data_IF_742902858532
#
_entry.id   IF_742902858532
#
_cell.length_a   1.000
_cell.length_b   1.000
_cell.length_c   1.000
_cell.angle_alpha   90.00
_cell.angle_beta   90.00
_cell.angle_gamma   90.00
#
_symmetry.space_group_name_H-M   'P 1'
#
loop_
_entity.id
_entity.type
_entity.pdbx_description
1 polymer ?
#
# COMPACT_ATOMS: atom_id res chain seq x y z
N UNK A 1 -6.80 5.71 23.80
CA UNK A 1 -8.05 6.47 23.22
C UNK A 1 -8.32 5.21 22.05
N UNK A 2 -9.79 4.72 22.14
CA UNK A 2 -10.13 3.75 21.47
C UNK A 2 -9.94 4.08 19.41
N UNK A 3 -9.49 3.36 18.56
CA UNK A 3 -9.39 3.33 17.00
C UNK A 3 -10.46 4.12 16.94
N UNK A 4 -10.41 5.19 16.27
CA UNK A 4 -11.93 5.47 15.37
C UNK A 4 -11.56 5.69 13.68
N UNK A 5 -11.68 4.58 12.97
CA UNK A 5 -11.61 4.60 11.18
C UNK A 5 -12.12 5.26 10.66
N UNK A 6 -12.88 6.13 11.47
CA UNK A 6 -14.08 7.64 10.85
C UNK A 6 -12.88 8.70 10.63
N UNK A 7 -11.34 8.77 11.51
CA UNK A 7 -10.89 9.88 11.88
C UNK A 7 -9.46 9.88 11.03
N UNK A 8 -9.40 7.96 10.22
CA UNK A 8 -8.39 7.36 9.29
C UNK A 8 -8.72 7.88 8.12
N UNK A 9 -7.70 7.78 7.38
CA UNK A 9 -7.84 7.89 5.66
C UNK A 9 -8.46 6.59 5.27
N UNK A 10 -8.61 6.59 4.08
CA UNK A 10 -8.79 5.25 3.23
C UNK A 10 -8.07 3.80 3.60
N UNK A 11 -7.53 3.79 4.57
CA UNK A 11 -6.39 2.52 4.92
C UNK A 11 -6.83 1.72 5.17
N UNK A 12 -8.07 1.27 5.17
CA UNK A 12 -8.29 -0.35 5.67
C UNK A 12 -9.37 -1.34 5.53
N UNK A 13 -9.74 -0.80 4.12
CA UNK A 13 -11.00 -1.10 3.43
C UNK A 13 -10.59 -0.98 2.23
N UNK A 14 -11.56 -2.15 1.57
CA UNK A 14 -12.27 -1.46 -0.25
C UNK A 14 -10.45 -1.36 -1.03
N UNK A 15 -10.52 -2.49 -1.97
CA UNK A 15 -9.24 -2.58 -2.98
C UNK A 15 -9.54 -1.96 -4.26
N UNK A 16 -10.53 -0.92 -4.34
CA UNK A 16 -10.78 -0.49 -5.54
C UNK A 16 -10.91 -1.42 -6.90
N UNK A 17 -11.68 -0.41 -7.76
CA UNK A 17 -11.21 -1.61 -9.56
C UNK A 17 -10.45 -0.83 -10.46
N UNK A 18 -10.45 0.87 -10.27
CA UNK A 18 -9.41 0.92 -10.74
C UNK A 18 -8.39 1.53 -9.88
N UNK A 19 -7.08 1.74 -9.87
CA UNK A 19 -6.07 1.97 -8.91
C UNK A 19 -5.19 2.92 -9.15
N UNK A 20 -4.28 3.95 -8.53
CA UNK A 20 -3.42 4.06 -9.43
C UNK A 20 -2.64 4.43 -7.57
N UNK A 21 -1.52 4.31 -7.90
CA UNK A 21 -0.08 4.56 -7.24
C UNK A 21 0.51 5.60 -7.74
N UNK A 22 1.33 6.84 -6.49
CA UNK A 22 1.95 7.43 -6.98
C UNK A 22 3.04 7.80 -5.99
N UNK A 23 4.40 7.61 -6.15
CA UNK A 23 5.22 8.05 -5.59
C UNK A 23 5.87 9.53 -6.15
N UNK A 24 6.37 10.24 -5.18
CA UNK A 24 7.50 11.64 -5.49
C UNK A 24 7.88 12.03 -4.44
N UNK A 25 9.37 12.14 -4.99
CA UNK A 25 10.75 13.28 -4.58
C UNK A 25 10.00 14.47 -4.65
N UNK A 26 10.68 14.92 -3.00
CA UNK A 26 10.76 16.78 -2.63
C UNK A 26 11.83 17.08 -3.30
N UNK A 27 11.92 17.89 -3.96
CA UNK A 27 13.15 18.86 -4.67
C UNK A 27 14.11 19.26 -3.68
N UNK A 28 13.36 19.76 -2.77
CA UNK A 28 14.27 20.20 -1.16
C UNK A 28 14.83 21.60 -1.69
N UNK A 29 14.57 22.30 -2.36
CA UNK A 29 15.18 23.28 -3.20
C UNK A 29 15.24 24.74 -2.12
N UNK A 30 13.72 24.62 -1.52
CA UNK A 30 13.60 25.68 -0.12
C UNK A 30 12.90 25.18 0.53
N UNK A 31 13.13 24.41 1.74
CA UNK A 31 12.27 24.14 3.05
C UNK A 31 11.14 24.71 3.21
N UNK A 32 11.74 25.79 3.57
CA UNK A 32 10.10 26.87 3.53
C UNK A 32 8.94 27.06 2.43
N UNK A 33 9.43 26.96 1.60
CA UNK A 33 8.15 27.21 0.61
C UNK A 33 7.81 25.76 0.20
N UNK A 34 8.54 24.42 0.33
CA UNK A 34 8.14 23.41 0.54
C UNK A 34 7.18 22.82 1.43
N UNK A 35 6.95 23.83 2.92
CA UNK A 35 6.35 23.61 3.76
C UNK A 35 5.08 24.07 3.82
N UNK A 36 5.18 25.51 3.31
CA UNK A 36 3.61 26.27 2.76
C UNK A 36 2.88 25.59 1.84
N UNK A 37 3.72 24.69 0.43
CA UNK A 37 3.12 24.15 -0.58
C UNK A 37 2.38 23.04 0.23
N UNK A 38 2.99 22.27 0.95
CA UNK A 38 2.89 20.97 1.39
C UNK A 38 1.36 21.49 2.51
N UNK A 39 1.20 22.40 3.00
CA UNK A 39 0.40 22.91 4.08
C UNK A 39 -1.23 23.13 3.45
N UNK A 40 -1.23 23.87 2.19
CA UNK A 40 -1.89 24.51 1.39
C UNK A 40 -2.44 22.62 0.82
N UNK A 41 -1.72 22.10 0.11
CA UNK A 41 -1.96 21.21 -0.01
C UNK A 41 -2.58 20.43 0.29
N UNK A 42 -2.56 20.05 1.80
CA UNK A 42 -3.45 19.27 2.69
C UNK A 42 -4.58 19.82 3.19
N UNK A 43 -4.88 21.10 2.68
CA UNK A 43 -6.26 21.62 3.00
C UNK A 43 -6.70 21.24 1.79
N UNK A 44 -6.23 21.47 0.55
CA UNK A 44 -6.67 21.22 -0.54
C UNK A 44 -7.04 20.16 -0.85
N UNK A 45 -6.51 19.15 -0.77
CA UNK A 45 -6.34 17.70 -0.43
C UNK A 45 -8.28 17.13 -0.60
N UNK A 46 -8.38 17.57 1.01
CA UNK A 46 -9.54 16.74 1.59
C UNK A 46 -10.65 17.91 0.64
N UNK A 47 -10.83 19.15 -0.04
CA UNK A 47 -11.41 19.58 -0.66
C UNK A 47 -11.72 19.08 -1.99
N UNK A 48 -10.62 18.50 -2.52
CA UNK A 48 -10.85 18.35 -3.84
C UNK A 48 -11.49 16.65 -3.66
N UNK A 49 -11.04 15.92 -2.74
CA UNK A 49 -11.70 14.84 -2.49
C UNK A 49 -13.29 14.66 -2.25
N UNK A 50 -13.69 15.81 -1.59
CA UNK A 50 -15.17 15.69 -1.19
C UNK A 50 -15.68 16.28 -2.92
N UNK A 51 -15.24 17.20 -3.66
CA UNK A 51 -15.59 17.99 -4.78
C UNK A 51 -16.23 16.29 -5.90
N UNK A 52 -14.76 15.59 -5.90
CA UNK A 52 -14.71 14.62 -7.03
C UNK A 52 -15.87 13.48 -6.32
N UNK A 53 -16.23 13.52 -4.79
CA UNK A 53 -17.05 11.97 -4.53
C UNK A 53 -18.63 12.32 -5.10
N UNK A 54 -18.73 14.28 -4.86
CA UNK A 54 -20.50 14.51 -5.24
C UNK A 54 -20.25 14.47 -6.96
N UNK A 55 -19.31 14.36 -7.34
CA UNK A 55 -19.60 14.06 -8.92
C UNK A 55 -19.26 13.01 -9.48
N UNK A 56 -19.18 12.26 -8.82
CA UNK A 56 -18.53 10.86 -9.01
C UNK A 56 -19.93 9.82 -8.39
N UNK A 57 -21.07 10.40 -7.43
CA UNK A 57 -21.82 9.89 -6.43
C UNK A 57 -22.70 8.73 -7.54
N UNK A 58 -23.01 7.57 -7.38
CA UNK A 58 -23.88 7.30 -7.95
C UNK A 58 -25.25 7.48 -7.76
N UNK A 59 -25.74 8.17 -8.98
CA UNK A 59 -27.18 8.91 -8.70
C UNK A 59 -28.41 7.83 -7.95
N UNK A 60 -28.21 6.79 -7.68
CA UNK A 60 -29.22 5.56 -7.32
C UNK A 60 -28.57 5.82 -5.62
N UNK A 61 -27.71 5.46 -5.73
CA UNK A 61 -27.32 5.40 -3.91
C UNK A 61 -26.89 6.73 -3.25
N UNK A 62 -26.15 7.50 -4.41
CA UNK A 62 -25.63 8.87 -3.42
C UNK A 62 -24.07 8.71 -3.06
N UNK A 63 -23.86 7.56 -3.32
CA UNK A 63 -22.25 7.15 -2.87
C UNK A 63 -21.42 7.74 -3.62
N UNK A 64 -19.87 7.43 -3.54
CA UNK A 64 -18.85 7.19 -4.55
C UNK A 64 -17.70 6.46 -4.49
N UNK A 65 -17.30 5.43 -4.85
CA UNK A 65 -16.48 4.72 -4.27
C UNK A 65 -14.95 5.41 -4.29
N UNK A 66 -14.56 6.77 -4.77
CA UNK A 66 -13.11 7.08 -4.76
C UNK A 66 -12.49 6.99 -2.95
N UNK A 67 -11.61 6.43 -2.74
CA UNK A 67 -11.14 6.22 -1.60
C UNK A 67 -9.52 7.08 -2.22
N UNK A 68 -8.69 7.46 -1.27
CA UNK A 68 -7.61 8.18 -1.19
C UNK A 68 -6.56 7.98 0.08
N UNK A 69 -5.41 7.62 -0.12
CA UNK A 69 -4.66 7.58 1.18
C UNK A 69 -3.43 8.69 0.51
N UNK A 70 -2.88 9.70 1.14
CA UNK A 70 -1.70 10.29 0.67
C UNK A 70 -0.76 10.49 2.44
N UNK A 71 0.56 10.20 2.02
CA UNK A 71 1.55 9.86 3.60
C UNK A 71 2.83 10.43 2.76
N UNK A 72 4.02 10.22 4.15
CA UNK A 72 4.97 10.92 3.73
C UNK A 72 5.76 9.73 4.74
N UNK A 73 7.74 9.72 3.81
CA UNK A 73 8.79 8.52 4.12
C UNK A 73 9.04 8.96 5.21
N UNK A 74 10.43 9.10 6.21
CA UNK A 74 10.77 9.00 7.24
C UNK A 74 11.45 10.59 7.15
N UNK A 75 12.60 10.33 6.15
CA UNK A 75 13.18 11.35 5.35
C UNK A 75 11.96 12.05 5.12
N UNK A 76 11.05 12.60 4.25
CA UNK A 76 9.87 13.36 4.13
C UNK A 76 9.57 14.40 5.22
N UNK A 77 9.37 13.27 6.42
CA UNK A 77 8.19 13.63 7.87
C UNK A 77 9.65 14.57 8.55
N UNK A 78 10.75 14.31 8.46
CA UNK A 78 11.84 14.84 9.31
C UNK A 78 11.97 16.48 8.89
N UNK A 79 11.88 16.42 7.33
CA UNK A 79 12.74 17.64 6.32
C UNK A 79 11.09 18.74 6.62
N UNK A 80 9.73 17.91 6.35
CA UNK A 80 8.29 19.23 6.50
C UNK A 80 8.41 19.47 7.99
N UNK A 81 8.52 18.52 8.91
CA UNK A 81 7.96 18.65 10.15
C UNK A 81 9.00 18.23 11.20
N UNK A 82 9.97 19.47 11.14
CA UNK A 82 11.28 19.18 12.35
C UNK A 82 10.90 19.18 13.77
N UNK A 83 10.23 19.81 14.22
CA UNK A 83 9.41 19.51 15.44
C UNK A 83 8.22 18.92 15.90
N UNK A 84 8.05 18.45 14.86
CA UNK A 84 6.63 17.00 15.52
C UNK A 84 7.69 16.26 16.71
N UNK A 85 6.97 15.12 16.64
CA UNK A 85 7.17 13.78 17.24
C UNK A 85 7.47 12.89 16.01
N UNK A 86 8.29 12.22 16.00
CA UNK A 86 8.22 11.17 14.68
C UNK A 86 7.36 10.61 14.83
N UNK A 87 6.37 9.76 13.79
CA UNK A 87 5.61 8.45 14.37
C UNK A 87 6.43 7.06 14.47
N UNK A 88 6.58 6.52 15.69
CA UNK A 88 7.37 5.49 16.35
C UNK A 88 7.89 4.33 15.71
N UNK A 89 7.02 4.12 14.69
CA UNK A 89 7.82 2.89 13.92
C UNK A 89 8.19 3.38 12.37
N UNK A 90 8.49 4.73 12.05
CA UNK A 90 8.48 5.04 11.17
C UNK A 90 10.05 5.67 10.67
N UNK A 91 10.42 4.46 10.19
CA UNK A 91 12.15 4.78 9.45
C UNK A 91 11.95 4.79 7.31
N UNK A 92 13.80 4.92 7.66
CA UNK A 92 13.33 4.31 6.32
C UNK A 92 14.36 3.01 5.87
N UNK A 93 13.18 2.67 4.93
CA UNK A 93 12.85 0.92 4.64
C UNK A 93 14.42 1.37 3.84
N UNK A 94 15.14 0.21 4.13
CA UNK A 94 17.12 0.40 3.62
C UNK A 94 17.07 -1.04 3.10
N UNK A 95 15.77 -1.86 2.57
CA UNK A 95 15.60 -3.17 2.00
C UNK A 95 15.94 -4.68 2.80
N UNK A 96 15.79 -5.54 2.41
CA UNK A 96 15.69 -7.01 3.02
C UNK A 96 16.88 -7.41 2.67
N UNK A 97 17.28 -8.85 3.11
CA UNK A 97 17.95 -9.84 2.47
C UNK A 97 17.99 -11.34 3.25
N UNK A 98 17.74 -12.32 1.90
CA UNK A 98 17.88 -13.42 2.92
C UNK A 98 19.33 -14.17 1.74
N UNK A 99 19.01 -15.64 2.01
CA UNK A 99 20.06 -16.21 1.71
C UNK A 99 19.98 -16.28 -0.25
N UNK A 100 19.04 -15.94 -0.42
CA UNK A 100 18.73 -16.35 -2.29
C UNK A 100 18.48 -15.00 -2.91
N UNK A 101 17.58 -14.25 -2.24
CA UNK A 101 16.64 -13.06 -2.79
C UNK A 101 16.53 -11.75 -2.07
N UNK A 102 16.49 -10.28 -2.23
CA UNK A 102 16.44 -9.23 -1.61
C UNK A 102 15.27 -8.61 -2.21
N UNK A 103 14.58 -7.67 -1.02
CA UNK A 103 14.06 -6.71 -1.53
C UNK A 103 14.52 -5.14 -1.02
N UNK A 104 14.56 -4.66 -2.16
CA UNK A 104 15.58 -3.12 -2.37
C UNK A 104 14.50 -2.06 -1.52
N UNK A 105 15.44 -1.58 -0.91
CA UNK A 105 14.54 -0.49 -0.17
C UNK A 105 14.90 1.18 -1.53
N UNK A 106 14.31 2.00 -1.49
CA UNK A 106 13.90 3.00 -2.84
C UNK A 106 13.39 4.29 -2.23
N UNK A 107 14.38 5.05 -2.82
CA UNK A 107 13.91 6.83 -2.52
C UNK A 107 12.05 6.90 -3.01
N UNK A 108 12.01 8.03 -2.00
CA UNK A 108 10.08 8.54 -2.09
C UNK A 108 9.96 8.99 -1.13
N UNK A 109 9.23 10.36 -0.90
CA UNK A 109 8.87 11.50 -0.38
C UNK A 109 7.71 11.22 0.27
N UNK A 110 6.35 11.57 -0.99
CA UNK A 110 5.19 11.38 -0.79
C UNK A 110 4.65 10.41 -1.67
N UNK A 111 3.86 10.01 -1.16
CA UNK A 111 3.09 8.47 -1.40
C UNK A 111 1.73 8.77 -1.87
N UNK A 112 0.91 8.81 -2.70
CA UNK A 112 -0.36 8.51 -3.19
C UNK A 112 -0.84 7.37 -3.33
N UNK A 113 -2.18 6.95 -2.85
CA UNK A 113 -2.64 5.71 -3.56
C UNK A 113 -4.26 5.85 -3.68
N UNK A 114 -4.92 6.11 -4.70
CA UNK A 114 -5.59 6.41 -5.24
C UNK A 114 -6.94 5.13 -5.82
N UNK A 115 -7.81 5.35 -5.41
CA UNK A 115 -9.05 3.89 -5.55
C UNK A 115 -10.60 5.08 -6.34
N UNK A 116 -11.15 3.70 -7.62
CA UNK A 116 -12.40 4.17 -7.32
C UNK A 116 -12.68 3.07 -8.56
N UNK A 117 -14.37 3.06 -8.78
CA UNK A 117 -14.52 2.36 -9.80
C UNK A 117 -15.25 2.90 -11.33
N UNK A 118 -14.36 3.97 -11.08
CA UNK A 118 -14.10 5.18 -12.44
C UNK A 118 -12.94 5.29 -12.26
N UNK A 119 -12.06 4.97 -13.65
CA UNK A 119 -10.67 5.49 -13.67
C UNK A 119 -11.06 7.34 -14.00
N UNK A 120 -11.53 7.98 -14.49
CA UNK A 120 -11.66 8.80 -14.76
C UNK A 120 -11.81 9.84 -13.82
N UNK A 121 -11.94 9.35 -12.74
CA UNK A 121 -11.65 9.96 -11.22
C UNK A 121 -10.49 9.40 -10.52
N UNK A 122 -9.83 8.42 -10.51
CA UNK A 122 -8.47 8.33 -10.35
C UNK A 122 -7.47 9.62 -11.22
N UNK A 123 -7.37 9.46 -12.39
CA UNK A 123 -7.15 10.26 -13.34
C UNK A 123 -6.76 11.88 -12.60
N UNK A 124 -8.22 12.05 -12.49
CA UNK A 124 -8.98 13.53 -12.09
C UNK A 124 -8.57 13.96 -11.11
N UNK A 125 -8.76 13.12 -9.56
CA UNK A 125 -7.78 13.17 -8.57
C UNK A 125 -6.33 13.40 -8.17
N UNK A 126 -5.50 12.40 -9.15
CA UNK A 126 -4.16 12.73 -9.37
C UNK A 126 -3.74 14.09 -9.90
N UNK A 127 -4.86 14.25 -11.27
CA UNK A 127 -4.15 15.79 -12.01
C UNK A 127 -3.83 17.01 -11.04
N UNK A 128 -5.05 17.24 -10.32
CA UNK A 128 -5.67 17.88 -9.54
C UNK A 128 -4.56 18.27 -8.07
N UNK A 129 -4.24 16.90 -7.58
CA UNK A 129 -2.95 17.05 -6.89
C UNK A 129 -1.81 17.72 -7.85
N UNK A 130 -1.33 16.93 -8.81
CA UNK A 130 -0.25 17.72 -9.02
C UNK A 130 -0.10 19.03 -9.58
N UNK A 131 -1.65 19.86 -9.52
CA UNK A 131 -1.40 21.50 -9.68
C UNK A 131 -0.85 22.05 -8.48
N UNK A 132 -0.64 21.76 -7.46
CA UNK A 132 0.06 22.00 -6.44
C UNK A 132 1.31 21.71 -6.26
N UNK A 133 1.19 20.55 -6.20
CA UNK A 133 2.79 19.83 -5.60
C UNK A 133 3.94 19.96 -6.88
N UNK A 134 3.23 20.28 -7.90
CA UNK A 134 4.33 19.45 -9.22
C UNK A 134 5.60 20.61 -9.29
N UNK A 135 5.50 22.20 -8.82
CA UNK A 135 6.53 22.77 -8.59
C UNK A 135 7.80 22.30 -7.69
N UNK A 136 7.53 21.37 -6.49
CA UNK A 136 8.54 21.11 -5.65
C UNK A 136 8.64 19.59 -5.87
N UNK A 137 8.14 18.62 -6.73
CA UNK A 137 8.59 16.84 -6.41
C UNK A 137 8.75 16.77 -8.12
N UNK A 138 9.22 15.69 -7.49
CA UNK A 138 9.70 15.03 -9.18
C UNK A 138 8.93 13.55 -9.18
N UNK A 139 8.48 13.22 -10.24
CA UNK A 139 7.51 11.82 -10.33
C UNK A 139 8.90 10.45 -9.82
N UNK A 140 8.82 9.50 -9.23
CA UNK A 140 9.53 8.55 -9.12
C UNK A 140 8.75 7.39 -9.83
N UNK A 141 7.52 6.99 -9.53
CA UNK A 141 7.27 6.14 -10.25
C UNK A 141 5.76 6.02 -9.94
N UNK A 142 4.84 6.45 -11.37
CA UNK A 142 3.79 6.50 -11.15
C UNK A 142 2.92 4.70 -11.82
N UNK A 143 2.07 4.27 -10.80
CA UNK A 143 2.14 2.70 -11.13
C UNK A 143 0.19 2.74 -11.14
N UNK A 144 -0.02 2.28 -12.51
CA UNK A 144 -2.15 2.14 -12.57
C UNK A 144 -2.18 0.65 -12.42
N UNK A 145 -3.10 0.51 -11.60
CA UNK A 145 -3.77 -0.98 -11.48
C UNK A 145 -4.66 -1.12 -11.90
N UNK A 146 -5.40 -2.44 -11.68
CA UNK A 146 -6.75 -2.61 -12.12
C UNK A 146 -7.19 -3.79 -11.25
N UNK A 147 -8.29 -4.17 -10.88
CA UNK A 147 -9.28 -5.29 -10.37
C UNK A 147 -9.29 -6.33 -11.48
N UNK A 148 -8.42 -7.75 -11.12
CA UNK A 148 -8.51 -8.54 -12.31
C UNK A 148 -9.52 -9.40 -11.97
N UNK A 149 -10.64 -9.80 -12.72
CA UNK A 149 -11.56 -10.91 -12.70
C UNK A 149 -12.61 -10.74 -11.23
N UNK A 150 -12.48 -11.41 -10.91
CA UNK A 150 -13.33 -11.61 -9.33
C UNK A 150 -12.57 -11.36 -8.01
N UNK A 151 -11.09 -10.90 -8.74
CA UNK A 151 -10.60 -10.57 -7.43
C UNK A 151 -8.91 -11.00 -7.25
N UNK A 152 -8.59 -11.84 -8.74
CA UNK A 152 -7.76 -12.16 -8.94
C UNK A 152 -6.10 -11.19 -9.04
N UNK A 153 -4.91 -12.21 -7.98
CA UNK A 153 -3.48 -11.38 -8.84
C UNK A 153 -3.43 -12.05 -9.64
N UNK A 154 -2.56 -11.23 -10.72
CA UNK A 154 -1.98 -11.21 -12.48
C UNK A 154 -1.76 -12.67 -12.28
N UNK A 155 -1.30 -13.57 -11.39
CA UNK A 155 -0.80 -15.14 -11.32
C UNK A 155 -1.95 -15.90 -11.32
N UNK A 156 -3.28 -15.48 -11.42
CA UNK A 156 -4.42 -15.91 -11.63
C UNK A 156 -5.26 -16.89 -10.30
N UNK A 157 -4.73 -16.55 -9.07
CA UNK A 157 -5.35 -17.23 -7.28
C UNK A 157 -5.89 -15.85 -7.07
N UNK A 158 -6.98 -16.07 -6.42
CA UNK A 158 -7.92 -15.27 -5.77
C UNK A 158 -6.43 -14.87 -4.83
N UNK A 159 -6.94 -12.99 -4.51
CA UNK A 159 -5.52 -12.51 -3.73
C UNK A 159 -6.53 -11.46 -2.49
N UNK A 160 -6.21 -11.33 -1.21
CA UNK A 160 -6.78 -11.09 -0.41
C UNK A 160 -7.65 -11.63 1.04
N UNK A 161 -7.53 -13.30 0.95
CA UNK A 161 -8.59 -14.39 1.26
C UNK A 161 -8.54 -14.20 2.71
N UNK A 162 -7.66 -14.39 2.84
CA UNK A 162 -6.50 -14.16 4.53
C UNK A 162 -6.41 -12.40 5.23
N UNK A 163 -6.44 -11.49 3.95
CA UNK A 163 -6.69 -10.45 5.00
C UNK A 163 -8.05 -10.27 5.64
N UNK A 164 -7.95 -9.24 6.80
CA UNK A 164 -8.67 -9.25 7.97
C UNK A 164 -10.37 -8.48 6.91
N UNK A 165 -11.21 -9.19 7.76
CA UNK A 165 -12.41 -8.62 7.49
C UNK A 165 -12.42 -7.42 7.69
N UNK A 166 -13.81 -6.24 7.38
CA UNK A 166 -13.82 -4.84 7.20
C UNK A 166 -13.73 -4.88 8.08
N UNK A 167 -14.58 -5.95 9.08
CA UNK A 167 -15.34 -5.62 10.79
C UNK A 167 -14.10 -5.41 11.84
N UNK A 168 -12.87 -6.33 11.58
CA UNK A 168 -11.77 -5.99 12.21
C UNK A 168 -10.46 -5.65 11.59
N UNK A 169 -10.66 -4.76 10.10
CA UNK A 169 -9.45 -4.46 9.76
C UNK A 169 -8.87 -3.04 10.09
N UNK A 170 -9.58 -2.30 10.63
CA UNK A 170 -9.34 -1.20 11.07
C UNK A 170 -8.36 -1.60 12.41
N UNK A 171 -8.62 -2.44 12.91
CA UNK A 171 -7.58 -2.61 14.36
C UNK A 171 -6.15 -3.36 13.62
N UNK A 172 -6.34 -3.78 12.99
CA UNK A 172 -4.93 -4.73 12.42
C UNK A 172 -4.40 -2.80 11.64
N UNK A 173 -4.74 -1.88 10.69
CA UNK A 173 -4.65 -0.93 10.06
C UNK A 173 -3.77 0.27 10.48
N UNK A 174 -5.05 0.62 11.82
CA UNK A 174 -4.84 1.69 12.03
C UNK A 174 -4.26 2.24 13.61
N UNK A 175 -3.03 2.90 13.97
CA UNK A 175 -2.59 3.50 15.07
C UNK A 175 -3.54 3.28 16.12
N UNK A 176 -3.47 3.04 17.46
CA UNK A 176 -3.53 3.35 18.70
C UNK A 176 -3.36 4.08 19.50
N UNK A 177 -3.57 3.86 21.12
CA UNK A 177 -2.54 4.52 21.59
C UNK A 177 -1.96 4.41 22.41
N UNK A 178 -0.72 2.99 21.68
CA UNK A 178 0.68 2.75 21.42
C UNK A 178 1.46 4.04 20.78
N UNK A 179 1.02 4.90 20.46
CA UNK A 179 1.37 5.94 19.54
C UNK A 179 0.55 7.55 19.78
N UNK A 180 0.21 7.69 20.94
CA UNK A 180 -0.44 9.15 21.19
C UNK A 180 -1.02 9.91 20.74
N UNK A 181 0.40 10.50 19.71
CA UNK A 181 0.74 11.59 18.69
C UNK A 181 -0.11 11.81 17.64
N UNK A 182 -0.28 10.08 17.10
CA UNK A 182 -0.45 9.74 15.67
C UNK A 182 -1.74 8.58 15.55
N UNK A 183 -2.46 9.08 16.65
CA UNK A 183 -3.60 8.28 16.85
C UNK A 183 -4.40 8.01 15.19
N UNK A 184 -5.01 7.03 14.97
CA UNK A 184 -5.63 7.14 13.59
C UNK A 184 -4.87 7.28 12.35
N UNK A 185 -3.40 7.36 12.02
CA UNK A 185 -2.73 6.79 11.14
C UNK A 185 -2.59 5.64 10.85
N UNK A 186 -1.40 4.86 10.09
CA UNK A 186 -1.28 3.91 9.93
C UNK A 186 -0.02 4.08 9.20
N UNK A 187 0.55 2.82 8.57
CA UNK A 187 1.84 2.65 8.19
C UNK A 187 1.94 2.14 6.84
N UNK A 188 2.14 2.52 5.74
CA UNK A 188 1.74 2.06 4.43
C UNK A 188 3.13 1.39 3.51
N UNK A 189 3.78 0.11 3.68
CA UNK A 189 4.53 -0.27 3.03
C UNK A 189 4.19 -0.81 1.46
N UNK A 190 5.07 -0.18 -0.14
CA UNK A 190 4.47 -0.44 -1.02
C UNK A 190 5.99 -1.14 -1.36
N UNK A 191 5.95 -2.29 -2.90
CA UNK A 191 6.41 -2.68 -3.74
C UNK A 191 6.06 -2.89 -4.62
N UNK A 192 6.83 -2.95 -5.77
CA UNK A 192 6.62 -3.36 -7.04
C UNK A 192 7.02 -4.51 -7.55
N UNK A 193 6.32 -5.18 -7.94
CA UNK A 193 7.04 -6.45 -8.28
C UNK A 193 6.41 -6.78 -9.85
N UNK A 194 7.84 -7.25 -10.54
CA UNK A 194 7.65 -7.61 -12.16
C UNK A 194 7.74 -8.67 -12.06
N UNK A 195 6.90 -9.81 -13.23
CA UNK A 195 6.56 -11.15 -12.82
C UNK A 195 7.10 -11.37 -14.13
N UNK A 196 8.16 -12.87 -13.98
CA UNK A 196 8.35 -13.26 -15.20
C UNK A 196 6.50 -14.85 -15.79
N UNK A 197 6.09 -14.03 -16.27
CA UNK A 197 4.78 -15.05 -16.41
C UNK A 197 5.46 -15.93 -17.26
N UNK A 198 6.30 -16.18 -18.13
CA UNK A 198 6.53 -17.10 -19.38
C UNK A 198 6.73 -18.30 -18.06
N UNK A 199 7.81 -17.89 -17.00
CA UNK A 199 8.16 -19.23 -16.02
C UNK A 199 6.74 -19.59 -15.67
N UNK A 200 6.19 -18.63 -14.78
CA UNK A 200 4.67 -19.16 -14.40
C UNK A 200 3.77 -20.31 -14.75
N UNK A 201 3.83 -19.51 -15.99
CA UNK A 201 2.80 -19.99 -17.02
C UNK A 201 2.85 -21.74 -17.66
N UNK A 202 4.02 -21.79 -17.77
CA UNK A 202 4.79 -23.22 -18.22
C UNK A 202 4.77 -24.21 -16.51
N UNK A 203 4.39 -23.47 -15.66
CA UNK A 203 4.04 -24.69 -14.43
C UNK A 203 2.69 -25.31 -14.52
N UNK A 204 2.61 -26.20 -14.37
CA UNK A 204 1.31 -27.01 -14.19
C UNK A 204 0.50 -26.06 -12.76
N UNK A 205 -0.78 -26.36 -13.24
CA UNK A 205 -1.55 -25.56 -12.13
C UNK A 205 -1.32 -26.16 -10.51
N UNK A 206 -1.23 -27.57 -10.62
CA UNK A 206 -1.19 -28.58 -8.93
C UNK A 206 0.50 -27.83 -8.93
N UNK A 207 1.58 -27.52 -9.15
CA UNK A 207 2.64 -26.79 -8.99
C UNK A 207 2.84 -25.00 -8.50
N UNK A 208 2.08 -24.26 -8.97
CA UNK A 208 1.70 -23.48 -8.70
C UNK A 208 0.50 -23.02 -7.48
N UNK A 209 -0.26 -24.08 -7.45
CA UNK A 209 -1.09 -24.35 -6.11
C UNK A 209 -0.05 -24.32 -4.83
N UNK A 210 0.66 -25.47 -5.50
CA UNK A 210 1.41 -26.00 -3.66
C UNK A 210 2.71 -24.56 -3.50
N UNK A 211 3.14 -23.87 -4.75
CA UNK A 211 3.51 -22.97 -4.64
C UNK A 211 3.20 -21.47 -3.62
N UNK A 212 1.60 -21.28 -3.90
CA UNK A 212 0.94 -20.43 -3.16
C UNK A 212 0.29 -20.57 -1.85
N UNK A 213 -0.21 -21.90 -1.61
CA UNK A 213 -0.34 -22.60 -0.90
C UNK A 213 -1.93 -22.83 -0.97
N UNK A 214 -2.40 -22.47 -2.15
CA UNK A 214 -3.67 -22.86 -2.22
C UNK A 214 -4.47 -22.99 -3.42
N UNK A 215 -5.65 -23.80 -3.65
CA UNK A 215 -6.38 -24.07 -4.84
C UNK A 215 -6.66 -23.13 -5.73
N UNK A 216 -6.56 -23.51 -7.27
CA UNK A 216 -6.30 -21.83 -7.86
C UNK A 216 -7.76 -22.12 -8.13
N UNK A 217 -8.55 -22.94 -8.16
CA UNK A 217 -10.00 -22.68 -8.82
C UNK A 217 -11.09 -22.24 -7.81
N UNK A 218 -11.02 -23.12 -6.45
CA UNK A 218 -11.60 -23.05 -5.57
C UNK A 218 -11.54 -21.66 -4.53
N UNK A 219 -10.13 -21.43 -4.54
CA UNK A 219 -9.09 -20.38 -3.66
C UNK A 219 -9.52 -21.60 -2.01
N UNK A 220 -9.56 -22.40 -2.07
CA UNK A 220 -9.19 -23.28 -0.51
C UNK A 220 -7.70 -23.82 -0.57
N UNK A 221 -7.41 -23.30 0.94
CA UNK A 221 -6.08 -23.28 1.43
C UNK A 221 -5.95 -25.44 1.37
N UNK A 222 -5.03 -24.99 0.79
CA UNK A 222 -3.75 -26.99 1.11
C UNK A 222 -3.69 -26.94 2.25
N UNK A 223 -3.58 -28.40 2.73
CA UNK A 223 -3.05 -28.80 3.66
C UNK A 223 -2.19 -28.71 4.00
N UNK A 224 -1.24 -29.07 5.18
CA UNK A 224 0.53 -28.33 5.01
C UNK A 224 1.11 -29.62 5.13
N UNK A 225 0.89 -30.82 4.71
CA UNK A 225 1.66 -31.85 3.80
C UNK A 225 1.81 -31.61 2.37
N UNK A 226 0.51 -30.47 1.81
CA UNK A 226 0.59 -30.65 0.51
C UNK A 226 1.31 -29.64 -0.30
N UNK A 227 1.45 -28.33 0.61
CA UNK A 227 2.29 -27.08 0.29
C UNK A 227 3.28 -27.03 0.30
N UNK A 228 4.29 -26.18 -0.50
CA UNK A 228 5.57 -26.14 -0.79
C UNK A 228 6.19 -25.67 1.05
N UNK A 229 7.37 -26.21 1.38
CA UNK A 229 7.78 -25.87 2.31
C UNK A 229 8.35 -24.40 2.64
N UNK A 230 8.32 -23.54 1.27
CA UNK A 230 8.21 -22.54 0.93
C UNK A 230 7.39 -21.52 0.30
N UNK A 231 6.18 -22.25 0.55
CA UNK A 231 4.86 -21.86 -0.05
C UNK A 231 4.52 -20.24 0.40
N UNK A 232 4.57 -19.02 -0.33
CA UNK A 232 4.01 -18.26 -0.14
C UNK A 232 2.91 -17.57 0.93
N UNK A 233 2.32 -18.59 1.56
CA UNK A 233 1.12 -18.22 2.51
C UNK A 233 1.84 -19.05 3.64
N UNK A 234 3.17 -19.88 3.74
CA UNK A 234 3.82 -20.34 5.29
C UNK A 234 5.18 -19.27 4.83
N UNK A 235 5.32 -18.89 3.74
CA UNK A 235 5.88 -17.86 3.88
C UNK A 235 6.19 -16.43 4.73
N UNK A 236 4.99 -16.14 4.29
CA UNK A 236 4.48 -14.52 4.47
C UNK A 236 3.44 -14.87 5.94
N UNK A 237 3.52 -16.15 6.50
CA UNK A 237 2.70 -16.24 8.15
C UNK A 237 3.71 -15.94 8.55
N UNK A 238 3.27 -14.18 9.38
CA UNK A 238 4.09 -13.94 11.01
C UNK A 238 3.14 -14.61 12.38
N UNK A 239 4.07 -14.69 13.27
CA UNK A 239 3.23 -15.02 14.36
C UNK A 239 3.96 -14.39 15.77
N UNK A 240 3.16 -13.71 16.79
CA UNK A 240 3.55 -13.76 17.59
C UNK A 240 2.95 -14.21 19.03
N UNK A 241 4.00 -15.15 19.68
CA UNK A 241 3.08 -15.77 20.81
C UNK A 241 2.23 -17.02 20.54
N UNK A 242 2.36 -17.60 19.35
CA UNK A 242 0.98 -18.10 18.84
C UNK A 242 -0.10 -18.01 18.47
N UNK A 243 -0.18 -16.72 18.26
CA UNK A 243 -0.71 -15.15 17.51
C UNK A 243 -0.90 -14.96 16.04
N UNK A 244 -1.28 -15.30 14.83
CA UNK A 244 -0.97 -14.69 13.43
C UNK A 244 -1.31 -12.98 13.10
N UNK A 245 -0.15 -12.43 13.25
CA UNK A 245 -0.50 -11.04 13.58
C UNK A 245 -0.76 -10.49 11.54
N UNK A 246 -1.79 -10.05 11.35
CA UNK A 246 -2.58 -9.50 10.18
C UNK A 246 -1.99 -7.80 9.89
N UNK A 247 -2.25 -7.43 8.50
CA UNK A 247 -2.32 -6.26 7.44
C UNK A 247 -3.29 -6.44 6.70
N UNK A 248 -3.18 -5.35 6.32
CA UNK A 248 -4.84 -4.93 5.33
C UNK A 248 -3.71 -4.78 3.79
N UNK A 249 -3.84 -6.04 3.11
CA UNK A 249 -3.17 -5.80 1.95
C UNK A 249 -4.34 -5.47 0.91
N UNK A 250 -4.26 -4.64 0.18
CA UNK A 250 -5.06 -4.02 -1.16
C UNK A 250 -3.67 -4.24 -2.65
N UNK A 251 -3.53 -5.28 -2.85
CA UNK A 251 -2.35 -5.33 -3.90
C UNK A 251 -3.03 -5.75 -4.88
N UNK A 252 -2.97 -5.13 -6.03
CA UNK A 252 -3.21 -5.02 -7.42
C UNK A 252 -2.39 -5.34 -8.62
N UNK A 253 -2.81 -5.89 -9.77
CA UNK A 253 -2.63 -6.50 -10.99
C UNK A 253 -2.03 -4.98 -11.57
N UNK A 254 -0.67 -4.80 -12.26
CA UNK A 254 -0.44 -3.87 -13.15
C UNK A 254 0.10 -4.40 -14.09
N UNK A 255 -0.28 -3.79 -15.47
CA UNK A 255 0.14 -4.95 -17.01
C UNK A 255 0.32 -4.14 -18.00
N UNK A 256 1.31 -4.33 -19.04
CA UNK A 256 1.56 -3.75 -20.41
C UNK A 256 1.61 -4.70 -21.27
N UNK A 257 0.58 -5.51 -21.57
CA UNK A 257 0.82 -7.15 -22.03
C UNK A 257 1.44 -7.04 -23.54
N UNK A 258 1.29 -6.06 -24.22
CA UNK A 258 1.78 -6.22 -25.32
C UNK A 258 3.22 -5.78 -25.55
N UNK A 259 3.98 -5.34 -24.16
CA UNK A 259 5.24 -5.47 -23.85
C UNK A 259 5.84 -6.29 -23.12
N UNK A 260 5.11 -7.49 -22.51
CA UNK A 260 5.52 -8.48 -21.50
C UNK A 260 5.50 -8.15 -20.01
N UNK A 261 5.33 -6.93 -19.67
CA UNK A 261 5.27 -6.23 -18.42
C UNK A 261 4.47 -6.41 -17.78
N UNK A 262 4.33 -7.41 -16.84
CA UNK A 262 2.86 -7.90 -16.17
C UNK A 262 3.64 -7.95 -14.58
N UNK A 263 2.99 -7.24 -13.91
CA UNK A 263 3.30 -7.24 -12.31
C UNK A 263 2.12 -7.04 -11.25
N UNK A 264 2.89 -7.28 -10.13
CA UNK A 264 1.92 -7.08 -8.81
C UNK A 264 2.40 -6.11 -8.14
N UNK A 265 1.68 -4.55 -7.90
CA UNK A 265 2.08 -3.55 -6.61
C UNK A 265 1.18 -3.77 -4.95
N UNK A 266 2.35 -4.76 -4.84
CA UNK A 266 1.77 -4.86 -2.97
C UNK A 266 1.74 -3.49 -2.55
N UNK A 267 0.49 -3.54 -1.56
CA UNK A 267 -0.13 -2.44 -0.50
C UNK A 267 -0.37 -3.54 0.97
N UNK A 268 0.61 -3.05 1.60
CA UNK A 268 0.17 -3.55 2.94
C UNK A 268 0.17 -2.17 3.94
N UNK A 269 -1.25 -2.42 4.12
CA UNK A 269 -1.29 -0.80 5.60
C UNK A 269 -1.55 -2.14 6.98
N UNK A 270 -0.69 -1.32 7.95
CA UNK A 270 -0.34 -1.70 9.24
C UNK A 270 -0.92 -0.63 10.46
N UNK A 271 -1.20 -1.14 11.52
CA UNK A 271 -0.64 -0.53 12.97
C UNK A 271 0.30 -0.21 13.35
N UNK A 272 0.82 -1.71 12.75
CA UNK A 272 2.66 -1.66 13.21
C UNK A 272 2.86 -2.03 11.98
N UNK A 273 4.37 -1.29 11.95
CA UNK A 273 5.15 -1.90 10.81
C UNK A 273 5.93 -2.81 10.79
N UNK A 274 6.52 -3.04 11.75
CA UNK A 274 7.25 -4.37 12.50
C UNK A 274 6.52 -5.60 12.26
N UNK A 275 4.98 -5.82 11.54
CA UNK A 275 4.43 -6.86 11.38
C UNK A 275 4.91 -7.20 9.71
N UNK A 276 4.45 -5.90 9.10
CA UNK A 276 5.07 -5.90 8.18
C UNK A 276 6.33 -6.19 7.41
N UNK A 277 7.00 -6.05 8.10
CA UNK A 277 8.37 -6.40 7.84
C UNK A 277 9.26 -7.57 8.41
N UNK A 278 8.72 -7.93 9.44
CA UNK A 278 8.79 -9.42 9.65
C UNK A 278 8.06 -10.05 8.68
N UNK A 279 6.86 -10.21 8.10
CA UNK A 279 6.19 -10.93 6.76
C UNK A 279 7.31 -10.79 6.12
N UNK A 280 7.45 -9.85 5.40
CA UNK A 280 8.34 -9.41 4.25
C UNK A 280 9.98 -9.89 4.56
N UNK A 281 10.81 -9.75 6.10
CA UNK A 281 11.88 -10.64 6.54
C UNK A 281 11.63 -12.22 6.42
N UNK A 282 11.14 -12.63 6.72
CA UNK A 282 10.10 -14.12 6.46
C UNK A 282 10.12 -14.58 5.08
N UNK A 283 9.49 -14.26 4.23
CA UNK A 283 9.63 -14.25 2.98
C UNK A 283 11.22 -14.24 1.96
N UNK A 284 12.14 -13.34 2.24
CA UNK A 284 13.45 -13.51 1.92
C UNK A 284 14.09 -14.76 3.05
N UNK A 285 14.04 -14.78 3.74
CA UNK A 285 14.95 -15.65 4.97
C UNK A 285 14.85 -17.50 4.17
N UNK A 286 13.45 -17.42 3.80
CA UNK A 286 12.50 -18.61 3.44
C UNK A 286 12.67 -19.10 2.10
N UNK A 287 12.92 -18.18 1.69
CA UNK A 287 13.30 -18.07 -0.30
C UNK A 287 11.72 -18.54 -0.61
N UNK A 288 10.91 -17.67 -0.33
CA UNK A 288 9.62 -17.70 -0.60
C UNK A 288 9.71 -18.09 -2.25
N UNK A 289 8.78 -19.10 -2.40
CA UNK A 289 8.86 -19.49 -3.79
C UNK A 289 8.33 -18.25 -5.20
N UNK A 290 7.25 -17.12 -4.43
CA UNK A 290 7.04 -16.44 -5.39
C UNK A 290 8.07 -15.21 -5.90
N UNK A 291 8.73 -15.23 -5.08
CA UNK A 291 10.58 -14.66 -5.43
C UNK A 291 10.91 -14.90 -6.62
N UNK A 292 10.80 -16.58 -6.98
CA UNK A 292 11.46 -17.17 -8.03
C UNK A 292 11.54 -16.78 -9.09
N UNK A 293 10.16 -16.11 -9.80
CA UNK A 293 9.60 -15.64 -10.67
C UNK A 293 8.96 -14.38 -10.31
N UNK A 294 8.97 -13.44 -9.45
CA UNK A 294 9.26 -12.12 -8.83
C UNK A 294 10.53 -11.49 -8.98
N UNK A 295 10.55 -10.10 -9.84
CA UNK A 295 11.82 -9.59 -9.80
C UNK A 295 10.75 -7.78 -9.01
N UNK A 296 11.29 -7.71 -7.68
CA UNK A 296 11.06 -6.44 -6.92
C UNK A 296 11.90 -5.38 -6.96
N UNK A 297 11.05 -4.25 -7.57
CA UNK A 297 11.58 -3.03 -8.38
C UNK A 297 11.78 -1.78 -7.35
N UNK A 298 11.41 -2.13 -6.26
CA UNK A 298 11.07 -1.08 -5.05
C UNK A 298 10.53 -1.46 -4.07
N UNK A 299 10.94 -0.84 -3.11
CA UNK A 299 10.64 -0.91 -1.36
C UNK A 299 10.69 0.17 -0.79
N UNK A 300 9.07 0.69 -0.59
CA UNK A 300 9.15 2.14 0.50
C UNK A 300 7.99 1.86 1.37
N UNK A 301 8.31 2.40 2.86
CA UNK A 301 7.59 2.70 3.80
C UNK A 301 7.05 4.21 4.03
N UNK A 302 5.69 4.52 4.20
CA UNK A 302 4.82 5.85 4.22
C UNK A 302 4.14 5.97 5.68
N UNK A 303 4.06 6.50 6.31
CA UNK A 303 3.02 7.50 7.22
C UNK A 303 1.98 7.71 6.65
N UNK A 304 1.11 7.34 6.75
CA UNK A 304 -0.34 7.64 6.58
C UNK A 304 -0.83 9.05 7.80
N UNK A 305 -0.98 9.89 7.71
CA UNK A 305 -1.47 10.51 8.62
C UNK A 305 -3.18 10.55 8.65
N UNK A 306 -3.70 10.73 10.36
CA UNK A 306 -5.13 10.79 10.71
C UNK A 306 -5.49 12.19 9.31
N UNK A 307 -6.51 12.12 9.38
CA UNK A 307 -7.70 13.03 8.88
C UNK A 307 -7.62 14.65 10.20
N UNK A 308 -7.33 14.51 11.28
CA UNK A 308 -7.18 15.14 12.40
C UNK A 308 -5.68 15.90 11.95
N UNK A 309 -4.40 14.85 11.96
CA UNK A 309 -3.31 15.29 11.73
C UNK A 309 -3.26 16.07 10.25
N UNK A 310 -3.56 15.68 9.27
CA UNK A 310 -3.87 16.42 7.90
C UNK A 310 -4.24 17.68 8.13
N UNK A 311 -5.47 18.07 8.84
CA UNK A 311 -5.91 19.31 8.95
C UNK A 311 -4.85 20.07 10.48
N UNK A 312 -4.27 19.06 10.76
CA UNK A 312 -3.10 20.30 11.83
C UNK A 312 -1.94 20.64 10.96
N UNK A 313 -1.86 19.29 9.52
CA UNK A 313 -0.70 20.06 8.83
C UNK A 313 -1.09 21.24 7.59
N UNK A 314 -2.17 21.11 7.40
CA UNK A 314 -3.02 22.38 7.22
C UNK A 314 -3.16 24.13 7.54
N UNK A 315 -3.07 24.45 9.22
CA UNK A 315 -3.43 24.85 9.64
C UNK A 315 -1.47 25.48 10.56
N UNK A 316 -0.52 24.25 10.14
CA UNK A 316 0.56 24.75 10.53
C UNK A 316 0.74 24.26 12.04
N UNK A 317 0.44 23.62 12.30
CA UNK A 317 0.39 23.18 13.98
C UNK A 317 1.50 21.90 14.04
N UNK A 318 1.34 21.18 13.19
CA UNK A 318 2.46 19.90 12.99
C UNK A 318 4.02 20.47 13.14
#
# INVERSE_FOLDING_TARGET
>A
MKVDASQAQDVWKDIGEHVQFTVLKLKREDQARDREVIQEFADRYQAILRSLKIRDADPKTGESSLKASFGFSSDAFEYLFPNAPKPKELENFTGLKGPKYEMPGTGGDLFFHLRASNEAVVYEAQTQFMRFLGDIVEVLDETKGFRYFEGRAIIGFVDGTEAPQVEDAAEYAIIGDEDPNYINGSYAFAQKWLHDMDFWDHMKTEQQERAVGREKFTDLELEDEDKMPNAHNVSSNFEIDGEEQKIVRMNVPFSDPASGKTGTYFIGYARHFEVTKQMCQQMVDTSDFLLTFSTILSGQLFFIPSRPTLDAIADGEL
#
